data_IF_787162619200
#
_entry.id   IF_787162619200
#
_cell.length_a   1.000
_cell.length_b   1.000
_cell.length_c   1.000
_cell.angle_alpha   90.00
_cell.angle_beta   90.00
_cell.angle_gamma   90.00
#
_symmetry.space_group_name_H-M   'P 1'
#
loop_
_entity.id
_entity.type
_entity.pdbx_description
1 polymer ?
#
# COMPACT_ATOMS: atom_id res chain seq x y z
N UNK A 1 17.42 68.68 -34.34
CA UNK A 1 17.80 67.85 -33.27
C UNK A 1 16.73 66.82 -33.19
N UNK A 2 16.79 66.16 -33.41
CA UNK A 2 15.92 64.90 -33.21
C UNK A 2 16.09 64.10 -32.29
N UNK A 3 15.53 63.97 -31.41
CA UNK A 3 15.38 63.16 -29.90
C UNK A 3 14.87 62.20 -30.50
N UNK A 4 15.79 60.52 -30.32
CA UNK A 4 15.44 59.00 -30.67
C UNK A 4 14.93 58.61 -29.01
N UNK A 5 13.81 58.66 -28.78
CA UNK A 5 13.17 57.68 -27.25
C UNK A 5 13.35 56.09 -27.91
N UNK A 6 13.94 55.80 -26.94
CA UNK A 6 14.33 54.13 -26.83
C UNK A 6 13.40 53.97 -25.78
N UNK A 7 12.68 52.89 -26.58
CA UNK A 7 11.14 52.00 -25.74
C UNK A 7 12.24 50.91 -25.36
N UNK A 8 12.58 50.53 -23.84
CA UNK A 8 12.74 49.63 -23.44
C UNK A 8 11.78 48.34 -22.83
N UNK A 9 11.66 47.52 -23.59
CA UNK A 9 10.15 46.36 -23.78
C UNK A 9 11.19 45.45 -22.97
N UNK A 10 10.89 45.15 -21.18
CA UNK A 10 11.44 44.38 -20.44
C UNK A 10 10.37 42.79 -20.61
N UNK A 11 10.88 42.29 -20.97
CA UNK A 11 10.12 40.79 -21.24
C UNK A 11 10.29 40.36 -19.56
N UNK A 12 9.17 40.33 -18.92
CA UNK A 12 9.42 39.24 -17.92
C UNK A 12 8.95 37.74 -17.84
N UNK A 13 10.07 37.33 -18.44
CA UNK A 13 9.96 35.92 -18.07
C UNK A 13 9.17 35.47 -16.62
N UNK A 14 8.08 35.15 -16.54
CA UNK A 14 7.23 34.42 -15.80
C UNK A 14 7.47 32.90 -15.60
N UNK A 15 8.51 32.68 -14.40
CA UNK A 15 8.92 31.28 -14.53
C UNK A 15 8.08 30.87 -14.04
N UNK A 16 6.77 29.80 -14.45
CA UNK A 16 5.57 29.11 -13.60
C UNK A 16 6.83 27.77 -13.17
N UNK A 17 6.97 27.53 -11.62
CA UNK A 17 7.50 26.38 -10.87
C UNK A 17 6.58 25.86 -11.16
N UNK A 18 6.89 24.32 -12.08
CA UNK A 18 6.09 22.90 -12.01
C UNK A 18 6.68 22.76 -10.88
N UNK A 19 6.04 22.33 -10.06
CA UNK A 19 5.93 21.64 -8.88
C UNK A 19 5.55 20.00 -9.62
N UNK A 20 6.50 19.11 -9.63
CA UNK A 20 6.71 17.74 -9.54
C UNK A 20 5.52 17.70 -8.45
N UNK A 21 4.59 16.92 -8.69
CA UNK A 21 3.30 16.42 -7.83
C UNK A 21 4.28 14.91 -7.69
N UNK A 22 4.81 14.90 -6.37
CA UNK A 22 5.68 13.73 -5.79
C UNK A 22 4.56 12.74 -5.79
N UNK A 23 5.46 12.00 -6.76
CA UNK A 23 4.21 10.84 -7.22
C UNK A 23 3.57 9.63 -5.97
N UNK A 24 2.66 8.61 -5.75
CA UNK A 24 2.18 8.34 -4.35
C UNK A 24 3.18 7.33 -4.12
N UNK A 25 3.84 6.56 -4.71
CA UNK A 25 5.11 5.91 -4.66
C UNK A 25 6.48 6.40 -3.97
N UNK A 26 6.24 6.60 -2.71
CA UNK A 26 7.56 7.19 -2.08
C UNK A 26 7.58 6.05 -1.03
N UNK A 27 8.60 6.63 -0.26
CA UNK A 27 8.63 5.40 0.85
C UNK A 27 7.73 5.77 2.50
N UNK A 28 7.92 7.24 2.53
CA UNK A 28 6.95 7.48 3.57
C UNK A 28 5.52 7.08 2.77
N UNK A 29 4.73 7.15 2.29
CA UNK A 29 3.29 6.74 1.59
C UNK A 29 3.22 5.69 1.73
N UNK A 30 4.32 4.51 0.93
CA UNK A 30 3.93 3.25 1.25
C UNK A 30 3.65 2.63 2.27
N UNK A 31 4.69 3.27 3.68
CA UNK A 31 4.83 2.68 5.15
C UNK A 31 3.69 2.73 5.59
N UNK A 32 3.01 4.06 5.38
CA UNK A 32 1.81 4.30 5.96
C UNK A 32 0.59 4.04 5.32
N UNK A 33 0.65 3.62 3.72
CA UNK A 33 -0.33 2.99 3.59
C UNK A 33 -0.32 1.36 3.51
N UNK A 34 1.04 0.52 4.03
CA UNK A 34 1.06 -0.58 4.26
C UNK A 34 0.34 -0.82 5.92
N UNK A 35 0.69 0.26 6.71
CA UNK A 35 0.27 -0.49 8.07
C UNK A 35 -1.05 0.33 8.03
N UNK A 36 -1.59 1.30 7.30
CA UNK A 36 -3.54 1.56 6.83
C UNK A 36 -3.97 0.17 6.45
N UNK A 37 -3.27 -0.50 5.95
CA UNK A 37 -3.70 -2.25 5.27
C UNK A 37 -3.62 -2.84 6.35
N UNK A 38 -3.16 -2.99 6.98
CA UNK A 38 -2.77 -3.97 8.05
C UNK A 38 -4.22 -3.39 9.86
N UNK A 39 -3.81 -1.98 9.46
CA UNK A 39 -5.13 -1.86 10.52
C UNK A 39 -7.06 -2.14 9.84
N UNK A 40 -6.86 -1.79 8.58
CA UNK A 40 -7.87 -2.08 7.76
C UNK A 40 -7.97 -3.30 8.19
N UNK A 41 -7.54 -4.22 7.86
CA UNK A 41 -7.90 -5.60 7.81
C UNK A 41 -7.91 -6.21 9.30
N UNK A 42 -7.44 -5.78 10.38
CA UNK A 42 -8.00 -6.04 11.45
C UNK A 42 -9.38 -5.25 12.03
N UNK A 43 -9.71 -4.17 11.47
CA UNK A 43 -10.94 -3.15 12.00
C UNK A 43 -11.98 -3.89 10.68
N UNK A 44 -11.83 -4.94 9.85
CA UNK A 44 -12.74 -5.22 8.62
C UNK A 44 -12.93 -3.85 7.96
N UNK A 45 -12.21 -2.93 7.42
CA UNK A 45 -12.77 -1.91 7.09
C UNK A 45 -12.83 -2.15 5.42
N UNK A 46 -14.35 -2.32 5.25
CA UNK A 46 -14.20 -2.92 3.74
C UNK A 46 -14.10 -1.71 2.78
N UNK A 47 -14.18 -0.55 3.13
CA UNK A 47 -14.11 0.19 1.87
C UNK A 47 -13.13 1.21 1.84
N UNK A 48 -12.02 1.08 2.88
CA UNK A 48 -10.68 1.71 2.03
C UNK A 48 -10.07 -0.22 1.84
N UNK A 49 -10.17 -1.26 2.29
CA UNK A 49 -9.73 -2.43 1.18
C UNK A 49 -9.88 -1.99 -0.40
N UNK A 50 -11.10 -2.16 -0.48
CA UNK A 50 -11.70 -2.06 -1.94
C UNK A 50 -10.95 -0.92 -2.43
N UNK A 51 -11.48 0.16 -2.15
CA UNK A 51 -10.61 1.33 -2.58
C UNK A 51 -9.13 1.21 -3.40
N UNK A 52 -8.14 -0.13 -2.25
CA UNK A 52 -6.73 -0.05 -2.15
C UNK A 52 -6.50 -0.98 -3.20
N UNK A 53 -7.29 -2.00 -3.24
CA UNK A 53 -6.61 -3.33 -3.94
C UNK A 53 -6.99 -2.87 -5.54
N UNK A 54 -6.09 -2.81 -6.33
CA UNK A 54 -6.34 -2.98 -7.96
C UNK A 54 -7.41 -3.81 -8.51
N UNK A 55 -7.65 -3.82 -9.48
CA UNK A 55 -9.26 -4.78 -10.07
C UNK A 55 -8.30 -6.06 -10.74
N UNK A 56 -6.67 -6.15 -10.46
CA UNK A 56 -6.60 -7.12 -11.38
C UNK A 56 -5.62 -8.45 -9.70
N UNK A 57 -5.85 -7.37 -8.65
CA UNK A 57 -5.76 -8.12 -7.52
C UNK A 57 -5.26 -9.25 -6.88
N UNK A 58 -4.15 -9.70 -6.49
CA UNK A 58 -3.73 -11.23 -6.24
C UNK A 58 -2.98 -11.35 -4.75
N UNK A 59 -3.73 -12.35 -3.91
CA UNK A 59 -3.70 -12.24 -2.64
C UNK A 59 -2.73 -14.26 -2.61
N UNK A 60 -1.25 -14.71 -2.85
CA UNK A 60 -1.27 -15.80 -2.68
C UNK A 60 -0.66 -15.73 -0.84
N UNK A 61 -1.29 -17.16 -0.19
CA UNK A 61 -1.21 -17.35 0.85
C UNK A 61 -0.13 -18.68 0.99
N UNK A 62 0.37 -18.20 2.42
CA UNK A 62 1.17 -19.18 2.90
C UNK A 62 0.37 -21.22 2.83
N UNK A 63 -0.66 -21.34 2.47
CA UNK A 63 -1.28 -22.60 1.80
C UNK A 63 -1.19 -22.44 0.56
N UNK A 64 -0.40 -23.80 0.22
CA UNK A 64 0.11 -23.51 -1.33
C UNK A 64 -1.36 -23.71 -2.91
N UNK A 65 -2.61 -23.87 -2.23
CA UNK A 65 -3.46 -23.73 -3.22
C UNK A 65 -4.45 -22.68 -3.07
N UNK A 66 -3.92 -21.72 -1.96
CA UNK A 66 -5.11 -20.64 -1.68
C UNK A 66 -4.51 -19.53 -2.10
N UNK A 67 -5.04 -18.93 -3.35
CA UNK A 67 -5.18 -17.81 -4.04
C UNK A 67 -6.26 -16.94 -3.94
N UNK A 68 -6.09 -15.60 -3.80
CA UNK A 68 -7.46 -14.74 -3.56
C UNK A 68 -7.33 -13.52 -4.47
N UNK A 69 -8.08 -13.54 -5.21
CA UNK A 69 -8.85 -12.53 -6.07
C UNK A 69 -8.94 -11.20 -5.13
N UNK A 70 -9.82 -9.87 -5.57
CA UNK A 70 -10.15 -9.06 -4.95
C UNK A 70 -11.65 -8.86 -4.18
N UNK A 71 -12.26 -10.09 -5.51
CA UNK A 71 -13.42 -10.08 -5.29
C UNK A 71 -13.70 -11.20 -3.61
N UNK A 72 -12.51 -12.17 -3.98
CA UNK A 72 -12.67 -13.04 -2.48
C UNK A 72 -12.04 -12.84 -1.19
N UNK A 73 -11.31 -11.44 -1.67
CA UNK A 73 -10.99 -10.92 -0.13
C UNK A 73 -12.32 -10.39 0.24
N UNK A 74 -12.89 -9.18 -0.50
CA UNK A 74 -13.81 -8.56 -0.28
C UNK A 74 -14.98 -9.52 0.88
N UNK A 75 -15.74 -10.55 0.01
CA UNK A 75 -16.52 -11.06 0.37
C UNK A 75 -16.16 -11.88 1.79
N UNK A 76 -14.86 -12.71 1.96
CA UNK A 76 -14.54 -12.51 3.05
C UNK A 76 -14.46 -11.33 3.92
N UNK A 77 -14.17 -10.43 3.79
CA UNK A 77 -14.37 -9.11 5.15
C UNK A 77 -16.10 -9.13 5.74
N UNK A 78 -17.03 -8.90 4.59
CA UNK A 78 -18.05 -9.01 4.36
C UNK A 78 -18.76 -10.30 4.84
N UNK A 79 -18.02 -11.49 5.07
CA UNK A 79 -18.11 -12.77 5.66
C UNK A 79 -18.05 -12.35 7.18
N UNK A 80 -17.03 -11.96 7.37
CA UNK A 80 -16.40 -11.60 8.83
C UNK A 80 -17.06 -10.54 9.68
N UNK A 81 -17.49 -9.78 8.45
CA UNK A 81 -18.51 -8.51 9.46
C UNK A 81 -20.10 -8.81 10.01
N UNK A 82 -20.60 -9.32 8.73
CA UNK A 82 -22.24 -10.20 9.26
C UNK A 82 -22.23 -11.38 10.48
N UNK A 83 -20.84 -12.20 9.75
CA UNK A 83 -20.40 -13.25 11.62
C UNK A 83 -20.20 -12.20 13.29
N UNK A 84 -20.06 -10.95 13.11
CA UNK A 84 -19.52 -10.52 13.95
C UNK A 84 -18.45 -11.45 14.60
N UNK A 85 -17.69 -11.69 13.59
CA UNK A 85 -16.06 -12.47 13.56
C UNK A 85 -15.32 -11.54 14.14
N UNK A 86 -14.71 -11.00 15.36
CA UNK A 86 -13.83 -10.20 15.63
C UNK A 86 -12.90 -11.40 16.41
N UNK A 87 -12.34 -12.54 15.75
CA UNK A 87 -11.31 -13.56 16.65
C UNK A 87 -9.69 -12.50 16.27
N UNK A 88 -9.28 -11.64 15.47
CA UNK A 88 -8.12 -10.78 15.70
C UNK A 88 -8.11 -10.23 16.84
N UNK A 89 -6.83 -10.21 17.55
CA UNK A 89 -7.01 -9.40 18.48
C UNK A 89 -6.30 -8.39 18.48
N UNK A 90 -5.20 -8.52 17.10
CA UNK A 90 -3.92 -7.51 16.83
C UNK A 90 -3.29 -8.01 15.61
N UNK A 91 -2.86 -7.01 14.61
CA UNK A 91 -2.20 -6.75 13.54
C UNK A 91 -1.36 -6.11 13.52
N UNK A 92 0.02 -6.20 13.27
CA UNK A 92 1.17 -5.30 13.53
C UNK A 92 2.48 -5.90 12.62
N UNK A 93 3.16 -4.73 11.70
CA UNK A 93 4.16 -5.25 11.25
C UNK A 93 5.57 -4.40 11.72
N UNK A 94 6.52 -5.29 10.95
CA UNK A 94 7.71 -4.74 11.82
C UNK A 94 8.83 -4.98 10.29
N UNK A 95 10.16 -4.58 10.61
CA UNK A 95 11.25 -4.66 9.47
C UNK A 95 10.64 -4.07 8.38
N UNK A 96 9.35 -3.02 8.11
CA UNK A 96 8.96 -3.17 6.88
C UNK A 96 10.12 -2.30 6.08
N UNK A 97 10.16 -2.47 4.97
CA UNK A 97 11.44 -2.02 3.63
C UNK A 97 10.39 -1.54 2.64
N UNK A 98 10.89 -0.61 2.15
CA UNK A 98 10.55 -0.57 0.30
C UNK A 98 11.13 -0.52 -0.48
N UNK A 99 11.34 -1.02 -1.79
CA UNK A 99 11.47 -0.97 -3.38
C UNK A 99 11.14 -0.33 -4.03
N UNK A 100 11.58 0.84 -4.66
CA UNK A 100 10.78 1.65 -5.96
C UNK A 100 11.23 1.60 -7.24
N UNK A 101 10.64 0.82 -7.96
CA UNK A 101 11.36 0.60 -9.51
C UNK A 101 10.40 1.24 -10.41
N UNK A 102 10.18 2.72 -11.05
CA UNK A 102 9.24 3.07 -11.96
C UNK A 102 8.39 3.52 -11.24
N UNK A 103 6.83 2.67 -12.05
CA UNK A 103 5.71 2.91 -11.43
C UNK A 103 5.11 2.08 -10.22
N UNK A 104 6.06 0.95 -10.21
CA UNK A 104 6.18 -0.35 -9.21
C UNK A 104 6.47 0.22 -7.97
N UNK A 105 6.76 -0.38 -6.55
CA UNK A 105 7.03 -0.53 -5.76
C UNK A 105 6.95 -1.79 -4.99
N UNK A 106 8.08 -2.51 -4.25
CA UNK A 106 7.94 -3.61 -3.50
C UNK A 106 7.38 -3.07 -1.96
N UNK A 107 6.72 -3.41 -0.83
CA UNK A 107 7.24 -3.50 0.55
C UNK A 107 7.01 -5.03 1.08
N UNK A 108 8.11 -4.64 1.38
CA UNK A 108 8.48 -6.75 2.28
C UNK A 108 8.92 -6.14 3.87
N UNK A 109 8.15 -6.93 4.67
CA UNK A 109 8.60 -7.14 6.05
C UNK A 109 7.87 -8.39 6.47
N UNK A 110 7.01 -8.29 8.14
CA UNK A 110 6.85 -8.78 8.98
C UNK A 110 5.58 -8.65 9.04
N UNK A 111 4.79 -9.34 9.28
CA UNK A 111 3.21 -9.49 9.74
C UNK A 111 2.75 -10.32 11.68
N UNK A 112 2.74 -9.71 12.13
CA UNK A 112 2.40 -10.58 13.20
C UNK A 112 0.74 -10.32 13.47
N UNK A 113 0.48 -11.65 13.59
CA UNK A 113 -0.93 -11.45 13.63
C UNK A 113 -1.55 -12.39 15.01
N UNK A 114 -2.09 -11.77 15.68
CA UNK A 114 -2.54 -12.03 17.50
C UNK A 114 -4.05 -12.55 17.05
N UNK A 115 -4.43 -14.17 17.19
CA UNK A 115 -5.91 -14.59 17.12
C UNK A 115 -5.84 -15.59 18.48
N UNK A 116 -4.39 -15.53 19.68
CA UNK A 116 -4.25 -16.10 20.33
C UNK A 116 -4.14 -17.92 20.04
N UNK A 117 -3.91 -18.95 20.90
CA UNK A 117 -3.42 -18.97 21.90
C UNK A 117 -1.82 -18.17 21.70
N UNK A 118 -1.20 -18.17 20.76
CA UNK A 118 0.03 -17.88 20.40
C UNK A 118 0.09 -17.04 19.02
N UNK A 119 0.69 -15.86 19.05
CA UNK A 119 0.57 -14.87 18.06
C UNK A 119 1.22 -15.56 16.41
N UNK A 120 1.02 -15.64 14.90
CA UNK A 120 1.43 -16.43 13.98
C UNK A 120 2.36 -15.17 13.49
N UNK A 121 3.83 -15.16 13.52
CA UNK A 121 4.45 -14.61 12.26
C UNK A 121 4.25 -15.09 10.87
N UNK A 122 4.02 -14.02 9.79
CA UNK A 122 4.08 -13.82 8.07
C UNK A 122 5.49 -13.16 7.76
N UNK A 123 6.08 -13.52 7.06
CA UNK A 123 6.94 -12.58 5.97
C UNK A 123 6.00 -12.51 4.67
N UNK A 124 5.98 -10.69 4.55
CA UNK A 124 4.98 -10.79 3.69
C UNK A 124 6.12 -9.62 2.30
N UNK A 125 5.38 -10.10 1.23
CA UNK A 125 5.89 -9.08 0.13
C UNK A 125 4.37 -8.39 -1.02
N UNK A 126 4.55 -7.38 -0.57
CA UNK A 126 2.90 -6.62 -1.62
C UNK A 126 3.77 -5.88 -2.45
N UNK A 127 3.30 -6.17 -3.72
CA UNK A 127 3.52 -5.15 -4.88
C UNK A 127 2.39 -4.05 -4.93
N UNK A 128 2.92 -2.38 -4.82
CA UNK A 128 1.97 -1.34 -5.14
C UNK A 128 2.34 -0.98 -6.30
N UNK A 129 1.42 -0.63 -7.11
CA UNK A 129 1.57 -0.11 -8.32
C UNK A 129 0.79 1.92 -7.78
N UNK A 130 1.83 2.61 -9.27
CA UNK A 130 0.59 3.90 -8.97
C UNK A 130 0.08 3.86 -10.60
N UNK A 131 -1.57 4.19 -10.50
CA UNK A 131 -2.66 4.20 -11.43
C UNK A 131 -3.11 5.51 -11.45
N UNK A 132 -3.55 5.93 -12.40
CA UNK A 132 -4.09 7.24 -12.17
C UNK A 132 -3.14 8.33 -11.09
N UNK A 133 -2.58 8.35 -10.42
CA UNK A 133 -1.80 9.17 -9.52
C UNK A 133 -2.24 8.58 -8.26
N UNK A 134 -2.63 7.39 -8.31
CA UNK A 134 -2.78 6.72 -6.92
C UNK A 134 -2.52 5.32 -6.67
N UNK A 135 -1.92 5.29 -5.42
CA UNK A 135 -1.62 3.76 -5.33
C UNK A 135 -2.14 2.71 -4.94
N UNK A 136 -2.37 1.98 -5.42
CA UNK A 136 -2.86 0.50 -5.77
C UNK A 136 -2.20 -0.33 -5.42
N UNK A 137 -2.60 -1.84 -4.79
CA UNK A 137 -2.16 -2.57 -3.89
C UNK A 137 -2.24 -4.11 -5.43
N UNK A 138 -1.63 -4.10 -6.05
CA UNK A 138 -1.92 -5.15 -7.16
C UNK A 138 -1.41 -6.72 -6.18
N UNK A 139 -0.53 -6.97 -5.56
CA UNK A 139 0.05 -8.72 -5.32
C UNK A 139 0.48 -8.23 -4.01
N UNK A 140 -0.47 -9.66 -3.02
CA UNK A 140 0.31 -9.36 -2.12
C UNK A 140 0.74 -11.22 -1.87
N UNK A 141 1.95 -11.64 -1.04
CA UNK A 141 2.33 -12.86 -0.68
C UNK A 141 3.03 -13.12 0.41
N UNK A 142 2.42 -13.79 1.38
CA UNK A 142 2.48 -14.17 2.57
C UNK A 142 2.83 -16.08 3.06
N UNK A 143 3.90 -15.87 3.52
CA UNK A 143 4.55 -17.09 4.19
C UNK A 143 4.94 -16.98 6.12
N UNK A 144 4.16 -18.33 6.12
CA UNK A 144 4.17 -18.12 7.47
C UNK A 144 5.54 -18.44 8.18
N UNK A 145 6.07 -17.55 9.15
CA UNK A 145 7.67 -18.36 9.61
C UNK A 145 7.06 -19.46 11.03
N UNK A 146 8.18 -20.21 10.41
CA UNK A 146 8.67 -21.23 11.74
C UNK A 146 9.18 -21.02 13.28
N UNK A 147 8.16 -21.31 13.74
CA UNK A 147 8.54 -21.14 15.37
C UNK A 147 9.93 -20.76 15.56
N UNK A 148 10.53 -21.91 15.00
CA UNK A 148 12.31 -21.87 15.33
C UNK A 148 13.17 -20.63 14.77
N UNK A 149 12.71 -19.77 13.94
CA UNK A 149 12.59 -19.15 12.91
C UNK A 149 12.45 -17.50 13.25
N UNK A 150 11.51 -17.62 14.55
CA UNK A 150 11.01 -16.36 14.70
C UNK A 150 12.46 -15.38 15.86
N UNK A 151 13.00 -15.70 15.76
CA UNK A 151 14.61 -14.71 16.47
C UNK A 151 14.62 -13.33 15.46
#
# INVERSE_FOLDING_TARGET
MKLFSIIIVVVGLSMCSVSAQEGCLNQTNLKALDASWEKAQLELDLDFIESLLAEDFVWVHNHANTIDDKTAVLERIKRYINSNNKSTKSRTSRDVKVIISGTTAIVRGFTIIDRGPRPITYHFMRTYIEDNGKCCLIANHTMAVPEKEKD
#
